data_IF_507563027458
#
_entry.id   IF_507563027458
#
_cell.length_a   1.000
_cell.length_b   1.000
_cell.length_c   1.000
_cell.angle_alpha   90.00
_cell.angle_beta   90.00
_cell.angle_gamma   90.00
#
_symmetry.space_group_name_H-M   'P 1'
#
loop_
_entity.id
_entity.type
_entity.pdbx_description
1 polymer ?
#
# COMPACT_ATOMS: atom_id res chain seq x y z
N UNK A 1 -6.78 4.94 14.43
CA UNK A 1 -7.28 5.94 12.96
C UNK A 1 -6.73 4.87 11.60
N UNK A 2 -7.35 4.88 10.88
CA UNK A 2 -6.76 4.35 9.93
C UNK A 2 -6.75 5.04 8.36
N UNK A 3 -5.65 4.63 7.58
CA UNK A 3 -5.42 5.38 6.39
C UNK A 3 -5.32 4.51 5.15
N UNK A 4 -6.25 4.13 4.42
CA UNK A 4 -6.83 3.49 3.50
C UNK A 4 -6.45 4.30 2.12
N UNK A 5 -5.64 3.26 1.25
CA UNK A 5 -5.27 3.31 -0.23
C UNK A 5 -5.74 2.68 -1.02
N UNK A 6 -6.55 3.14 -2.42
CA UNK A 6 -7.40 2.00 -3.45
C UNK A 6 -7.05 2.77 -4.44
N UNK A 7 -6.03 3.01 -5.34
CA UNK A 7 -5.59 3.73 -6.53
C UNK A 7 -7.34 3.65 -7.55
N UNK A 8 -7.72 2.85 -7.81
CA UNK A 8 -8.54 2.43 -8.85
C UNK A 8 -10.05 3.02 -8.59
N UNK A 9 -10.84 3.88 -9.63
CA UNK A 9 -12.24 4.29 -9.33
C UNK A 9 -12.87 3.56 -8.69
N UNK A 10 -13.69 2.85 -9.55
CA UNK A 10 -14.47 1.74 -8.67
C UNK A 10 -14.05 1.10 -7.62
N UNK A 11 -12.98 0.24 -7.56
CA UNK A 11 -12.73 -0.06 -6.29
C UNK A 11 -12.57 0.62 -5.15
N UNK A 12 -12.19 1.75 -5.14
CA UNK A 12 -12.48 3.41 -4.01
C UNK A 12 -13.77 3.66 -3.90
N UNK A 13 -14.17 3.07 -4.96
CA UNK A 13 -15.93 3.78 -4.46
C UNK A 13 -16.80 2.58 -3.63
N UNK A 14 -16.16 1.32 -3.71
CA UNK A 14 -16.72 0.14 -3.26
C UNK A 14 -16.19 0.15 -1.78
N UNK A 15 -14.62 0.71 -1.42
CA UNK A 15 -13.68 1.00 0.01
C UNK A 15 -14.97 1.99 0.61
N UNK A 16 -14.93 3.42 -0.03
CA UNK A 16 -15.97 4.18 0.81
C UNK A 16 -17.15 3.75 0.85
N UNK A 17 -18.19 2.76 0.08
CA UNK A 17 -19.48 2.36 0.56
C UNK A 17 -19.26 0.87 1.56
N UNK A 18 -18.15 0.25 1.83
CA UNK A 18 -17.77 -0.42 2.77
C UNK A 18 -17.85 0.21 4.00
N UNK A 19 -17.08 1.28 4.15
CA UNK A 19 -17.16 2.20 5.23
C UNK A 19 -17.89 2.81 5.82
N UNK A 20 -18.72 3.42 4.87
CA UNK A 20 -19.73 4.32 5.27
C UNK A 20 -21.08 2.95 5.67
N UNK A 21 -21.03 1.87 5.34
CA UNK A 21 -22.28 1.03 5.69
C UNK A 21 -22.17 0.54 6.50
N UNK A 22 -21.00 0.27 7.28
CA UNK A 22 -20.19 -0.49 8.29
C UNK A 22 -20.00 0.56 9.57
N UNK A 23 -20.49 2.41 9.37
CA UNK A 23 -20.22 3.22 10.51
C UNK A 23 -18.74 3.60 10.59
N UNK A 24 -17.73 2.92 10.27
CA UNK A 24 -16.32 3.54 10.37
C UNK A 24 -15.70 4.56 10.41
N UNK A 25 -16.01 4.89 11.32
CA UNK A 25 -15.47 6.69 11.40
C UNK A 25 -14.31 6.91 11.91
N UNK A 26 -13.78 5.79 11.77
CA UNK A 26 -11.96 5.79 12.11
C UNK A 26 -11.02 5.72 10.99
N UNK A 27 -11.44 5.54 9.62
CA UNK A 27 -11.29 4.67 8.31
C UNK A 27 -10.88 6.26 7.47
N UNK A 28 -10.05 6.57 6.96
CA UNK A 28 -9.63 7.80 6.19
C UNK A 28 -9.12 6.83 4.39
N UNK A 29 -9.69 7.36 3.78
CA UNK A 29 -9.98 6.93 2.38
C UNK A 29 -9.10 7.53 1.10
N UNK A 30 -7.85 7.34 0.36
CA UNK A 30 -7.33 7.82 -0.30
C UNK A 30 -7.26 7.19 -1.25
N UNK A 31 -7.95 7.65 -3.11
CA UNK A 31 -7.72 7.50 -4.00
C UNK A 31 -6.48 7.83 -4.97
N UNK A 32 -5.31 7.03 -4.14
CA UNK A 32 -4.21 6.97 -4.83
C UNK A 32 -3.42 5.74 -4.54
N UNK A 33 -2.32 5.40 -5.31
CA UNK A 33 -1.41 4.47 -4.96
C UNK A 33 -0.81 4.92 -4.33
N UNK A 34 0.44 4.03 -3.70
CA UNK A 34 1.54 4.56 -3.03
C UNK A 34 2.63 4.20 -3.86
N UNK A 35 3.63 5.54 -3.74
CA UNK A 35 4.72 4.86 -4.44
C UNK A 35 6.15 5.66 -3.91
N UNK A 36 7.16 5.83 -4.86
CA UNK A 36 8.39 6.09 -4.36
C UNK A 36 8.60 7.67 -4.81
N UNK A 37 8.00 8.29 -5.28
CA UNK A 37 7.53 9.58 -5.81
C UNK A 37 5.86 10.08 -6.33
N UNK A 38 6.11 11.22 -6.36
CA UNK A 38 4.56 11.93 -6.64
C UNK A 38 4.35 11.58 -8.50
N UNK A 39 3.69 10.57 -9.09
CA UNK A 39 2.98 10.99 -10.30
C UNK A 39 1.71 10.52 -11.24
N UNK A 40 1.66 10.57 -12.24
CA UNK A 40 0.62 10.03 -12.94
C UNK A 40 0.80 9.24 -14.19
N UNK A 41 -0.03 7.66 -13.81
CA UNK A 41 0.37 6.87 -14.28
C UNK A 41 -1.09 6.32 -15.12
N UNK A 42 -1.17 5.70 -16.85
CA UNK A 42 -2.30 5.28 -17.37
C UNK A 42 -2.44 4.13 -17.36
N UNK A 43 -3.14 3.39 -16.60
CA UNK A 43 -3.39 2.00 -15.82
C UNK A 43 -4.35 1.32 -16.18
N UNK A 44 -4.30 0.26 -16.65
CA UNK A 44 -5.47 -0.69 -16.71
C UNK A 44 -6.28 -1.10 -15.51
N UNK A 45 -7.69 -0.64 -15.46
CA UNK A 45 -8.50 -0.55 -14.11
C UNK A 45 -8.60 -2.41 -13.90
N UNK A 46 -9.35 -2.51 -12.57
CA UNK A 46 -9.66 -4.32 -12.22
C UNK A 46 -10.88 -4.25 -12.62
N UNK A 47 -11.51 -5.64 -13.49
CA UNK A 47 -12.49 -6.02 -13.84
C UNK A 47 -13.65 -6.30 -12.93
N UNK A 48 -14.77 -5.72 -12.74
CA UNK A 48 -15.93 -6.09 -11.48
C UNK A 48 -17.08 -6.52 -12.07
N UNK A 49 -17.56 -6.69 -13.39
CA UNK A 49 -17.93 -6.82 -13.66
C UNK A 49 -18.91 -8.41 -13.66
N UNK A 50 -17.27 -9.57 -13.62
CA UNK A 50 -17.48 -10.74 -13.41
C UNK A 50 -16.84 -11.32 -12.21
N UNK A 51 -17.74 -12.78 -12.75
CA UNK A 51 -16.46 -13.17 -11.31
C UNK A 51 -15.17 -12.90 -11.32
N UNK A 52 -14.34 -12.38 -10.82
CA UNK A 52 -13.37 -11.66 -10.65
C UNK A 52 -12.56 -11.82 -9.08
N UNK A 53 -11.26 -12.22 -9.08
CA UNK A 53 -10.70 -11.37 -7.46
C UNK A 53 -9.64 -10.10 -8.20
N UNK A 54 -10.65 -8.47 -7.49
CA UNK A 54 -9.67 -7.74 -7.70
C UNK A 54 -8.60 -7.70 -7.17
N UNK A 55 -8.30 -8.06 -6.20
CA UNK A 55 -7.30 -7.88 -5.56
C UNK A 55 -5.88 -8.36 -6.19
N UNK A 56 -6.10 -9.44 -6.61
CA UNK A 56 -4.47 -9.62 -7.54
C UNK A 56 -4.28 -8.82 -8.78
N UNK A 57 -4.72 -7.75 -8.65
CA UNK A 57 -4.87 -6.80 -10.00
C UNK A 57 -3.36 -6.21 -10.17
N UNK A 58 -2.64 -6.21 -10.82
CA UNK A 58 -1.08 -5.71 -10.61
C UNK A 58 -1.05 -3.92 -11.35
N UNK A 59 -1.04 -2.99 -11.18
CA UNK A 59 -0.58 -1.70 -11.88
C UNK A 59 0.40 -1.74 -12.98
N UNK A 60 -0.36 -2.40 -14.42
CA UNK A 60 0.20 -2.83 -15.56
C UNK A 60 0.18 -1.54 -16.11
N UNK A 61 1.49 -0.71 -16.91
CA UNK A 61 0.79 0.20 -18.01
C UNK A 61 -0.07 -0.44 -18.98
N UNK A 62 -0.51 -0.05 -19.81
CA UNK A 62 -1.54 -0.15 -20.83
C UNK A 62 -0.52 -1.00 -21.82
N UNK A 63 0.58 -0.98 -22.28
CA UNK A 63 1.62 -2.10 -23.16
C UNK A 63 2.09 -3.06 -22.56
N UNK A 64 1.86 -3.38 -21.48
CA UNK A 64 2.48 -4.57 -20.41
C UNK A 64 1.79 -5.33 -19.93
N UNK A 65 0.90 -6.16 -20.35
CA UNK A 65 -0.11 -7.62 -20.09
C UNK A 65 0.87 -8.60 -18.94
N UNK A 66 2.16 -8.09 -18.64
CA UNK A 66 2.80 -9.58 -17.62
C UNK A 66 2.64 -10.53 -18.21
N UNK A 67 2.43 -10.64 -20.00
CA UNK A 67 3.00 -12.10 -20.32
C UNK A 67 1.56 -12.81 -20.35
N UNK A 68 0.39 -12.35 -19.79
CA UNK A 68 -0.79 -13.49 -19.25
C UNK A 68 -1.46 -13.68 -20.62
N UNK A 69 -2.56 -14.48 -20.69
CA UNK A 69 -3.13 -14.85 -21.36
C UNK A 69 -4.37 -13.87 -21.80
N UNK A 70 -4.61 -13.90 -22.95
CA UNK A 70 -6.35 -13.20 -23.27
C UNK A 70 -7.25 -12.89 -22.02
N UNK A 71 -7.36 -14.68 -21.53
CA UNK A 71 -8.63 -15.01 -21.08
C UNK A 71 -7.92 -14.72 -19.29
N UNK A 72 -6.80 -14.74 -19.38
CA UNK A 72 -6.63 -14.12 -17.35
C UNK A 72 -7.18 -12.54 -17.58
N UNK A 73 -5.98 -12.07 -18.81
CA UNK A 73 -6.32 -10.75 -18.75
C UNK A 73 -7.85 -9.95 -18.64
N UNK A 74 -8.52 -10.80 -19.21
CA UNK A 74 -10.44 -10.16 -18.92
C UNK A 74 -10.48 -10.41 -17.92
N UNK A 75 -10.32 -11.31 -17.35
CA UNK A 75 -10.55 -11.54 -15.89
C UNK A 75 -9.82 -11.02 -14.64
N UNK A 76 -8.79 -10.23 -15.07
CA UNK A 76 -8.11 -9.38 -13.65
C UNK A 76 -8.45 -8.05 -14.40
N UNK A 77 -8.26 -7.55 -15.74
CA UNK A 77 -8.49 -6.26 -16.55
C UNK A 77 -9.66 -6.15 -17.00
N UNK A 78 -10.54 -4.90 -16.76
CA UNK A 78 -11.39 -4.28 -17.71
C UNK A 78 -11.03 -3.63 -19.09
N UNK A 79 -11.04 -4.47 -19.88
CA UNK A 79 -10.15 -4.11 -21.24
C UNK A 79 -11.58 -3.47 -22.68
N UNK A 80 -12.74 -3.21 -21.72
CA UNK A 80 -14.07 -2.14 -22.07
C UNK A 80 -14.22 -0.97 -22.39
N UNK A 81 -13.82 -1.01 -20.76
CA UNK A 81 -13.72 0.82 -20.27
C UNK A 81 -12.53 1.38 -20.80
N UNK A 82 -11.20 0.62 -21.01
CA UNK A 82 -10.03 1.18 -21.16
C UNK A 82 -9.34 1.68 -20.55
N UNK A 83 -7.96 1.94 -20.26
CA UNK A 83 -7.17 2.71 -19.05
C UNK A 83 -7.45 3.98 -18.12
N UNK A 84 -7.31 4.07 -16.96
CA UNK A 84 -7.74 5.16 -16.43
C UNK A 84 -6.35 5.88 -15.78
N UNK A 85 -6.35 7.55 -15.67
CA UNK A 85 -5.09 8.37 -14.57
C UNK A 85 -5.39 7.50 -13.53
N UNK A 86 -4.02 6.48 -12.72
CA UNK A 86 -3.95 6.29 -11.51
C UNK A 86 -2.85 8.13 -11.13
N UNK A 87 -3.60 8.19 -9.79
CA UNK A 87 -2.20 9.08 -9.16
C UNK A 87 -1.45 8.31 -8.12
N UNK A 88 -0.65 8.47 -8.17
CA UNK A 88 0.52 8.24 -7.03
C UNK A 88 0.93 9.28 -6.19
N UNK A 89 0.94 8.81 -4.98
CA UNK A 89 1.81 9.52 -4.14
C UNK A 89 2.68 9.08 -2.97
N UNK A 90 3.33 9.66 -2.20
CA UNK A 90 4.13 8.95 -1.20
C UNK A 90 3.71 9.29 -0.01
N UNK A 91 4.23 8.22 0.67
CA UNK A 91 3.33 8.13 2.25
C UNK A 91 3.69 9.30 3.22
N UNK A 92 5.08 9.45 3.12
CA UNK A 92 5.87 10.86 3.39
C UNK A 92 4.64 11.72 3.53
N UNK A 93 4.57 12.22 2.10
CA UNK A 93 3.65 13.37 2.28
C UNK A 93 2.23 13.47 2.72
N UNK A 94 1.96 12.11 2.75
CA UNK A 94 0.43 12.21 3.77
C UNK A 94 0.30 12.33 5.28
N UNK A 95 1.32 11.27 5.92
CA UNK A 95 1.66 11.28 7.47
C UNK A 95 1.80 12.38 7.75
N UNK A 96 3.55 13.56 7.19
CA UNK A 96 4.12 14.22 7.84
C UNK A 96 3.65 15.37 7.12
N UNK A 97 3.14 15.76 5.92
CA UNK A 97 2.81 16.72 5.02
C UNK A 97 0.96 17.81 5.13
N UNK A 98 0.62 16.87 5.97
CA UNK A 98 -0.99 17.04 5.96
C UNK A 98 -1.57 17.64 7.64
N UNK A 99 -2.15 18.38 8.01
CA UNK A 99 -3.06 18.96 9.29
C UNK A 99 -3.40 17.45 9.82
N UNK A 100 -3.55 16.74 9.06
CA UNK A 100 -4.12 15.09 9.52
C UNK A 100 -3.98 14.99 10.93
N UNK A 101 -3.24 15.47 11.51
CA UNK A 101 -3.23 15.15 13.25
C UNK A 101 -3.47 16.47 13.52
N UNK A 102 -3.79 17.53 13.25
CA UNK A 102 -3.94 19.25 13.58
C UNK A 102 -5.33 18.69 14.50
N UNK A 103 -5.32 19.57 15.30
CA UNK A 103 -6.80 19.87 16.39
C UNK A 103 -6.62 18.18 17.28
N UNK A 104 -5.67 17.29 16.91
CA UNK A 104 -5.82 16.22 17.99
C UNK A 104 -5.40 16.42 19.58
N UNK A 105 -5.48 15.95 20.59
CA UNK A 105 -4.80 16.18 21.98
C UNK A 105 -4.09 15.12 22.49
N UNK A 106 -3.40 13.82 21.22
CA UNK A 106 -2.77 13.02 21.44
C UNK A 106 -1.75 13.39 20.60
N UNK A 107 -0.64 12.42 20.72
CA UNK A 107 0.83 12.39 19.78
C UNK A 107 0.17 11.57 18.96
N UNK A 108 0.65 11.90 17.78
CA UNK A 108 0.40 11.21 16.50
C UNK A 108 1.40 10.12 16.13
N UNK A 109 1.20 8.54 16.41
CA UNK A 109 1.21 7.52 15.58
C UNK A 109 0.85 6.86 14.35
N UNK A 110 1.95 6.10 13.77
CA UNK A 110 2.06 5.04 13.19
C UNK A 110 2.64 3.71 13.41
N UNK A 111 1.63 2.89 13.97
CA UNK A 111 1.52 1.47 14.60
C UNK A 111 1.77 0.21 13.62
N UNK A 112 1.23 0.15 12.52
CA UNK A 112 1.52 -0.84 11.24
C UNK A 112 0.61 -0.16 10.01
N UNK A 113 1.73 -0.42 8.87
CA UNK A 113 1.18 -0.64 7.71
C UNK A 113 1.44 -1.81 7.06
N UNK A 114 0.19 -2.14 6.89
CA UNK A 114 -0.20 -3.13 5.86
C UNK A 114 0.26 -2.90 4.43
N UNK A 115 0.41 -3.77 3.83
CA UNK A 115 1.34 -3.41 2.39
C UNK A 115 1.06 -4.48 1.39
N UNK A 116 -0.05 -4.62 0.48
CA UNK A 116 -0.82 -5.68 -0.47
C UNK A 116 -0.62 -5.25 -1.61
N UNK A 117 0.18 -4.54 -2.57
CA UNK A 117 0.48 -3.97 -3.27
C UNK A 117 1.03 -4.91 -4.88
N UNK A 118 0.69 -6.03 -4.89
CA UNK A 118 1.33 -6.38 -6.05
C UNK A 118 2.38 -6.39 -6.69
N UNK A 119 3.54 -6.50 -6.42
CA UNK A 119 4.80 -6.11 -6.79
C UNK A 119 5.62 -4.71 -6.64
N UNK A 120 4.40 -3.19 -6.04
CA UNK A 120 5.36 -2.63 -5.81
C UNK A 120 5.52 -1.79 -4.31
N UNK A 121 6.19 -3.21 -3.62
CA UNK A 121 6.56 -2.82 -1.85
C UNK A 121 7.43 -2.21 -1.55
N UNK A 122 8.39 -2.30 -2.35
CA UNK A 122 9.52 -1.41 -2.61
C UNK A 122 9.52 -0.34 -2.59
N UNK A 123 8.73 0.47 -3.81
CA UNK A 123 8.19 1.31 -3.80
C UNK A 123 7.49 2.17 -3.01
N UNK A 124 6.54 1.55 -2.35
CA UNK A 124 6.05 2.09 -1.36
C UNK A 124 6.67 2.39 0.04
N UNK A 125 7.48 1.35 0.55
CA UNK A 125 8.90 1.39 2.10
C UNK A 125 9.57 2.83 0.80
N UNK A 126 10.01 2.96 0.13
CA UNK A 126 10.68 4.08 -0.57
C UNK A 126 10.18 5.42 -0.50
N UNK A 127 8.47 5.76 -0.77
CA UNK A 127 7.95 6.59 -0.15
C UNK A 127 7.81 6.72 1.16
N UNK A 128 7.77 5.86 2.01
CA UNK A 128 7.53 6.20 3.32
C UNK A 128 8.66 6.09 4.64
N UNK A 129 9.97 6.46 3.63
CA UNK A 129 11.08 6.34 4.62
C UNK A 129 11.08 7.11 5.74
N UNK A 130 10.88 8.81 6.22
CA UNK A 130 10.61 9.17 7.02
C UNK A 130 9.73 8.86 8.41
N UNK A 131 8.71 8.14 7.58
CA UNK A 131 7.63 7.87 8.48
C UNK A 131 7.95 6.38 9.51
N UNK A 132 8.98 5.90 8.05
CA UNK A 132 9.49 4.30 9.14
C UNK A 132 10.61 5.21 9.98
N UNK A 133 11.31 5.66 9.75
CA UNK A 133 12.27 6.48 10.83
C UNK A 133 11.56 7.28 11.91
N UNK A 134 10.19 8.23 11.66
CA UNK A 134 10.05 8.46 13.25
C UNK A 134 9.12 7.76 13.95
N UNK A 135 8.37 6.98 13.30
CA UNK A 135 7.28 6.20 13.55
C UNK A 135 7.45 4.41 13.99
N UNK A 136 9.09 4.14 13.46
CA UNK A 136 8.99 2.66 13.89
C UNK A 136 7.74 1.91 13.64
N UNK A 137 6.51 1.99 12.84
CA UNK A 137 5.80 0.86 13.08
C UNK A 137 6.53 -0.34 12.65
N UNK A 138 5.44 -1.32 13.25
CA UNK A 138 5.16 -2.82 11.97
C UNK A 138 5.27 -2.37 11.10
N UNK A 139 5.48 -3.43 10.15
CA UNK A 139 5.47 -3.30 8.80
C UNK A 139 5.39 -4.87 8.05
N UNK A 140 3.73 -5.17 7.76
CA UNK A 140 3.44 -6.37 7.23
C UNK A 140 2.94 -6.22 5.49
N UNK A 141 4.02 -7.27 4.96
CA UNK A 141 3.54 -7.38 3.44
C UNK A 141 3.35 -8.27 2.98
N UNK A 142 2.52 -8.40 2.17
CA UNK A 142 2.32 -9.39 0.71
C UNK A 142 3.00 -9.74 0.24
N UNK A 143 4.05 -10.43 -0.13
CA UNK A 143 5.52 -10.36 -0.61
C UNK A 143 5.74 -11.64 -1.79
N UNK A 144 4.67 -11.78 -2.77
CA UNK A 144 4.63 -12.66 -3.36
C UNK A 144 5.96 -13.26 -4.26
N UNK A 145 6.67 -12.10 -4.68
CA UNK A 145 8.03 -12.08 -5.49
C UNK A 145 9.15 -12.76 -4.65
N UNK A 146 9.45 -11.95 -3.05
CA UNK A 146 10.07 -12.54 -2.45
C UNK A 146 10.17 -14.41 -2.63
N UNK A 147 9.16 -15.13 -2.37
CA UNK A 147 8.61 -16.30 -2.20
C UNK A 147 8.77 -16.83 -3.28
N UNK A 148 8.05 -16.63 -4.42
CA UNK A 148 8.13 -16.93 -5.85
C UNK A 148 9.44 -17.12 -6.52
N UNK A 149 10.15 -15.99 -6.37
CA UNK A 149 11.41 -15.65 -7.35
C UNK A 149 12.37 -15.11 -6.53
N UNK A 150 12.65 -15.46 -5.36
CA UNK A 150 13.60 -14.82 -4.36
C UNK A 150 14.12 -13.57 -4.57
N UNK A 151 13.59 -12.85 -4.80
CA UNK A 151 13.08 -11.00 -4.77
C UNK A 151 13.86 -11.06 -3.30
N UNK A 152 15.19 -10.28 -3.40
CA UNK A 152 15.69 -9.87 -2.23
C UNK A 152 15.44 -8.61 -1.48
N UNK A 153 15.28 -7.51 -2.76
CA UNK A 153 15.06 -6.00 -3.22
C UNK A 153 14.39 -5.64 -1.55
N UNK A 154 13.15 -6.43 -1.58
CA UNK A 154 12.36 -6.01 -0.36
C UNK A 154 13.12 -6.10 0.94
N UNK A 155 13.79 -6.95 1.48
CA UNK A 155 14.18 -7.54 2.88
C UNK A 155 15.45 -6.82 2.61
N UNK A 156 16.51 -6.39 1.71
CA UNK A 156 17.56 -5.11 1.78
C UNK A 156 17.05 -3.80 1.91
N UNK A 157 16.11 -3.53 1.09
CA UNK A 157 15.53 -2.42 1.61
C UNK A 157 15.42 -2.07 3.44
N UNK A 158 14.61 -2.86 3.41
CA UNK A 158 14.33 -2.95 5.71
C UNK A 158 15.85 -2.83 6.04
N UNK A 159 15.99 -3.90 5.41
CA UNK A 159 17.37 -4.20 6.29
C UNK A 159 18.76 -2.95 6.69
N UNK A 160 18.38 -2.14 5.84
CA UNK A 160 19.16 -1.00 5.41
C UNK A 160 18.11 0.00 6.40
N UNK A 161 17.23 -0.11 6.64
CA UNK A 161 16.43 1.05 7.69
C UNK A 161 16.04 0.63 8.66
N UNK A 162 16.98 -0.21 9.33
CA UNK A 162 16.92 -1.20 10.97
C UNK A 162 15.98 -1.98 10.85
N UNK A 163 15.23 -2.75 9.99
CA UNK A 163 14.56 -3.64 10.02
C UNK A 163 14.78 -4.94 10.01
N UNK A 164 14.24 -6.09 10.77
CA UNK A 164 14.32 -7.33 10.21
C UNK A 164 13.07 -8.00 9.81
N UNK A 165 12.66 -8.77 9.06
CA UNK A 165 11.90 -9.27 8.43
C UNK A 165 11.79 -11.08 8.78
N UNK A 166 10.52 -11.38 9.19
CA UNK A 166 10.39 -12.98 9.26
C UNK A 166 8.95 -13.04 8.94
N UNK A 167 9.49 -14.27 7.90
CA UNK A 167 7.38 -14.78 7.46
C UNK A 167 6.82 -15.09 8.55
N UNK A 168 5.50 -14.85 8.15
CA UNK A 168 4.15 -14.78 8.98
C UNK A 168 3.97 -15.91 8.95
N UNK A 169 3.50 -16.52 10.12
CA UNK A 169 3.18 -17.94 10.16
C UNK A 169 1.63 -18.51 9.83
N UNK A 170 0.78 -17.11 9.87
CA UNK A 170 -0.62 -17.81 9.15
C UNK A 170 -0.81 -17.15 7.50
N UNK A 171 0.03 -16.44 6.99
CA UNK A 171 0.27 -15.94 6.07
C UNK A 171 1.49 -16.77 4.72
N UNK A 172 1.36 -17.46 4.41
CA UNK A 172 2.25 -18.27 3.95
C UNK A 172 3.43 -17.31 2.36
N UNK A 173 2.58 -15.85 1.78
CA UNK A 173 3.44 -15.34 1.46
C UNK A 173 3.58 -13.85 1.72
N UNK A 174 3.61 -13.74 3.26
CA UNK A 174 3.55 -12.76 4.03
C UNK A 174 4.95 -12.28 4.67
N UNK A 175 5.34 -11.54 5.21
CA UNK A 175 6.52 -10.84 5.82
C UNK A 175 6.16 -10.06 7.14
N UNK A 176 6.21 -10.17 7.95
CA UNK A 176 6.39 -9.17 9.03
C UNK A 176 7.66 -8.50 9.68
N UNK A 177 7.83 -7.35 9.42
CA UNK A 177 8.86 -6.74 9.72
C UNK A 177 8.94 -5.90 10.97
N UNK A 178 9.82 -5.78 11.87
CA UNK A 178 9.93 -4.85 13.15
C UNK A 178 11.03 -3.94 12.75
N UNK A 179 11.33 -3.39 13.93
CA UNK A 179 12.33 -2.31 14.18
C UNK A 179 13.81 -3.45 14.81
N UNK A 180 14.40 -3.65 14.53
CA UNK A 180 15.61 -4.45 14.84
C UNK A 180 15.93 -4.34 16.66
N UNK A 181 15.94 -2.93 17.03
CA UNK A 181 16.43 -2.56 18.22
C UNK A 181 15.15 -2.64 19.44
N UNK A 182 14.32 -2.98 18.50
CA UNK A 182 13.01 -2.97 19.54
C UNK A 182 12.17 -2.17 19.97
N UNK A 183 12.31 -0.91 19.50
CA UNK A 183 11.62 0.57 19.40
C UNK A 183 10.28 0.60 19.63
N UNK A 184 9.93 -0.10 18.61
CA UNK A 184 8.38 -0.27 18.20
C UNK A 184 7.89 1.01 18.05
N UNK A 185 6.29 1.25 17.53
CA UNK A 185 5.76 2.21 17.84
C UNK A 185 5.60 3.38 18.56
N UNK A 186 6.38 4.47 17.75
CA UNK A 186 6.80 5.58 18.53
C UNK A 186 5.99 6.72 18.23
N UNK A 187 5.35 7.44 19.01
CA UNK A 187 4.40 8.75 19.27
C UNK A 187 5.32 10.06 18.80
N UNK A 188 5.38 10.54 18.03
CA UNK A 188 5.98 11.99 17.74
C UNK A 188 4.98 13.18 18.60
N UNK A 189 5.94 13.85 18.77
CA UNK A 189 5.76 15.05 19.43
C UNK A 189 4.75 16.00 18.79
N UNK A 190 3.67 16.77 19.12
CA UNK A 190 2.85 17.86 18.13
C UNK A 190 3.35 18.80 17.71
N UNK A 191 4.39 19.54 17.98
CA UNK A 191 5.31 20.09 17.30
C UNK A 191 6.68 19.56 16.26
N UNK A 192 6.49 18.28 15.58
CA UNK A 192 7.34 18.03 15.20
C UNK A 192 6.42 17.14 13.71
N UNK A 193 4.97 17.10 14.45
CA UNK A 193 3.89 16.32 13.24
C UNK A 193 3.66 17.54 12.25
#
# INVERSE_FOLDING_TARGET
MVLAFEPFRWTYQLLNANVALNGLMNVWTYQAALSDRASQSLLLQPQLRFFSSPGGVRAHPTNQTGGLSEEDNKQLYDTEWGAEVVESVRLDDIVLGSNLFAGRNREPTVSLIKVDVEGMEVNVMRGALKTLEAFHPIVWSENVDYFEKEDLSFIALMDSLDYTCAKASAAPTDLVCQDKFGRGPTPIALSEA
#
